data_IF_837886237489
#
_entry.id   IF_837886237489
#
_cell.length_a   1.000
_cell.length_b   1.000
_cell.length_c   1.000
_cell.angle_alpha   90.00
_cell.angle_beta   90.00
_cell.angle_gamma   90.00
#
_symmetry.space_group_name_H-M   'P 1'
#
loop_
_entity.id
_entity.type
_entity.pdbx_description
1 polymer ?
#
# COMPACT_ATOMS: atom_id res chain seq x y z
N UNK A 1 1.18 21.20 -3.74
CA UNK A 1 1.96 21.05 -4.48
C UNK A 1 1.16 20.21 -4.81
N UNK A 2 0.58 20.33 -6.21
CA UNK A 2 0.08 19.44 -6.78
C UNK A 2 1.00 18.49 -7.31
N UNK A 3 1.49 17.14 -6.65
CA UNK A 3 2.54 16.17 -7.61
C UNK A 3 1.94 15.73 -8.23
N UNK A 4 2.05 16.15 -9.75
CA UNK A 4 1.47 14.98 -11.21
C UNK A 4 1.73 13.63 -10.97
N UNK A 5 -0.21 13.14 -10.79
CA UNK A 5 0.10 11.71 -11.16
C UNK A 5 0.80 10.98 -11.72
N UNK A 6 1.25 11.07 -13.15
CA UNK A 6 1.42 10.65 -14.55
C UNK A 6 3.06 10.46 -14.22
N UNK A 7 4.01 10.58 -12.79
CA UNK A 7 5.12 10.34 -13.01
C UNK A 7 5.54 10.21 -11.57
N UNK A 8 4.80 9.54 -11.05
CA UNK A 8 5.49 9.01 -9.57
C UNK A 8 7.02 8.02 -9.94
N UNK A 9 8.21 8.50 -9.37
CA UNK A 9 9.50 8.33 -9.58
C UNK A 9 9.69 7.72 -7.62
N UNK A 10 10.01 6.26 -7.74
CA UNK A 10 9.69 5.49 -6.66
C UNK A 10 10.70 6.41 -5.57
N UNK A 11 11.41 7.31 -6.03
CA UNK A 11 12.23 7.42 -4.92
C UNK A 11 11.54 8.85 -4.45
N UNK A 12 10.46 9.76 -5.34
CA UNK A 12 9.77 10.36 -4.62
C UNK A 12 8.50 10.18 -3.55
N UNK A 13 8.33 8.54 -3.95
CA UNK A 13 7.27 8.21 -3.22
C UNK A 13 8.12 8.01 -1.76
N UNK A 14 9.33 7.39 -1.64
CA UNK A 14 10.69 6.98 -0.58
C UNK A 14 10.48 8.49 0.21
N UNK A 15 10.84 9.69 -0.66
CA UNK A 15 10.94 11.03 -0.11
C UNK A 15 9.71 11.67 0.24
N UNK A 16 8.65 11.15 -0.27
CA UNK A 16 7.53 11.56 0.41
C UNK A 16 6.99 11.10 2.03
N UNK A 17 7.53 11.80 2.57
CA UNK A 17 7.49 11.70 3.88
C UNK A 17 6.33 12.72 4.85
N UNK A 18 5.16 13.07 4.47
CA UNK A 18 4.44 13.73 5.50
C UNK A 18 3.04 13.40 5.52
N UNK A 19 2.90 13.32 6.75
CA UNK A 19 1.54 12.74 7.24
C UNK A 19 1.18 11.00 7.13
N UNK A 20 1.07 10.95 8.53
CA UNK A 20 0.58 9.20 8.82
C UNK A 20 -0.94 9.46 7.76
N UNK A 21 -0.52 7.92 7.11
CA UNK A 21 -2.42 7.49 6.23
C UNK A 21 -3.42 8.08 7.30
N UNK A 22 -4.09 8.68 6.93
CA UNK A 22 -5.19 8.76 8.37
C UNK A 22 -6.27 7.80 7.58
N UNK A 23 -6.57 6.75 8.75
CA UNK A 23 -6.87 5.28 9.07
C UNK A 23 -8.79 5.59 8.35
N UNK A 24 -9.07 7.22 8.15
CA UNK A 24 -10.48 7.06 7.94
C UNK A 24 -11.15 7.50 9.16
N UNK A 25 -10.71 7.56 10.35
CA UNK A 25 -11.05 7.36 11.64
C UNK A 25 -11.23 5.92 12.24
N UNK A 26 -10.71 4.92 11.23
CA UNK A 26 -10.38 3.72 12.20
C UNK A 26 -9.26 3.84 13.61
N UNK A 27 -10.07 3.40 14.86
CA UNK A 27 -9.01 3.44 16.22
C UNK A 27 -8.08 2.22 15.72
N UNK A 28 -8.43 1.48 15.20
CA UNK A 28 -7.48 -0.14 14.74
C UNK A 28 -7.40 0.03 13.46
N UNK A 29 -6.19 -0.37 14.02
CA UNK A 29 -4.66 -0.87 12.96
C UNK A 29 -4.62 -1.74 11.99
N UNK A 30 -4.62 -2.31 10.28
CA UNK A 30 -4.46 -3.27 9.87
C UNK A 30 -3.85 -4.20 10.41
N UNK A 31 -4.29 -5.26 10.68
CA UNK A 31 -3.62 -6.29 11.24
C UNK A 31 -1.98 -6.54 10.27
N UNK A 32 -2.16 -6.35 8.96
CA UNK A 32 -0.46 -6.21 8.42
C UNK A 32 0.39 -5.31 8.58
N UNK A 33 -0.11 -4.01 9.43
CA UNK A 33 0.54 -3.40 9.97
C UNK A 33 1.16 -3.61 11.37
N UNK A 34 0.56 -3.96 12.46
CA UNK A 34 0.74 -4.75 13.22
C UNK A 34 2.02 -6.24 13.07
N UNK A 35 1.65 -7.03 12.47
CA UNK A 35 2.60 -7.76 12.36
C UNK A 35 3.96 -7.08 11.58
N UNK A 36 3.87 -6.33 11.06
CA UNK A 36 5.61 -5.44 10.29
C UNK A 36 6.17 -5.04 11.98
N UNK A 37 5.17 -4.54 12.83
CA UNK A 37 5.82 -4.12 14.39
C UNK A 37 6.58 -5.08 15.06
N UNK A 38 5.95 -6.29 14.71
CA UNK A 38 6.41 -7.73 15.68
C UNK A 38 8.03 -7.96 14.43
N UNK A 39 7.87 -8.21 12.78
CA UNK A 39 8.95 -8.28 12.43
C UNK A 39 10.16 -7.48 12.63
N UNK A 40 10.00 -6.04 13.23
CA UNK A 40 11.11 -5.14 13.61
C UNK A 40 11.94 -5.66 14.33
N UNK A 41 12.84 -6.00 14.00
CA UNK A 41 14.15 -6.25 15.45
C UNK A 41 13.94 -5.46 16.60
N UNK A 42 13.97 -5.68 17.43
CA UNK A 42 13.23 -4.78 18.83
C UNK A 42 14.91 -3.67 18.75
N UNK A 43 15.91 -4.02 18.23
CA UNK A 43 16.98 -3.23 18.27
C UNK A 43 17.15 -2.26 17.09
N UNK A 44 15.87 -1.21 16.47
CA UNK A 44 15.69 0.05 15.51
C UNK A 44 15.60 0.80 16.50
N UNK A 45 16.21 1.00 17.50
CA UNK A 45 16.21 2.33 18.27
C UNK A 45 17.07 3.31 17.37
N UNK A 46 16.36 4.08 16.89
CA UNK A 46 16.76 5.32 15.71
C UNK A 46 16.98 6.23 17.02
N UNK A 47 17.74 6.17 17.18
CA UNK A 47 18.14 8.10 18.28
C UNK A 47 17.14 9.25 17.06
N UNK A 48 15.75 9.06 17.20
CA UNK A 48 14.91 9.94 16.94
C UNK A 48 14.81 11.10 17.77
N UNK A 49 15.15 12.25 17.53
CA UNK A 49 14.17 13.24 18.19
C UNK A 49 13.11 13.67 18.31
N UNK A 50 12.24 12.46 18.61
CA UNK A 50 11.19 12.03 18.13
C UNK A 50 9.69 12.66 18.95
N UNK A 51 9.19 13.37 18.07
CA UNK A 51 7.81 14.44 19.02
C UNK A 51 7.27 12.59 19.96
N UNK A 52 7.07 12.92 20.93
CA UNK A 52 6.60 11.77 22.52
C UNK A 52 5.23 11.17 21.78
N UNK A 53 4.52 11.64 21.29
CA UNK A 53 3.21 11.17 21.08
C UNK A 53 3.03 9.96 19.84
N UNK A 54 4.01 9.65 19.19
CA UNK A 54 3.86 9.03 18.04
C UNK A 54 3.81 7.02 18.32
N UNK A 55 2.52 6.60 17.49
CA UNK A 55 2.22 5.01 18.38
C UNK A 55 3.52 4.22 17.74
N UNK A 56 4.27 3.01 18.38
CA UNK A 56 5.50 2.61 17.72
C UNK A 56 4.84 1.61 17.17
N UNK A 57 3.62 1.34 16.57
CA UNK A 57 2.73 0.88 15.48
C UNK A 57 2.43 1.63 14.05
N UNK A 58 2.99 2.99 14.21
CA UNK A 58 2.71 3.46 13.30
C UNK A 58 4.72 3.68 12.62
N UNK A 59 5.84 3.71 13.83
CA UNK A 59 7.00 3.48 12.68
C UNK A 59 6.89 2.47 12.74
N UNK A 60 7.08 1.68 12.98
CA UNK A 60 7.08 0.17 12.54
C UNK A 60 6.92 0.10 11.42
N UNK A 61 5.41 0.42 11.38
CA UNK A 61 4.67 0.58 9.74
C UNK A 61 5.89 1.26 8.61
N UNK A 62 5.79 2.66 8.73
CA UNK A 62 7.04 3.33 8.10
C UNK A 62 8.32 2.87 8.09
N UNK A 63 8.55 1.77 8.30
CA UNK A 63 9.98 0.85 8.47
C UNK A 63 9.61 -0.02 7.64
N UNK A 64 8.89 -0.77 7.18
CA UNK A 64 8.59 -2.07 6.47
C UNK A 64 8.10 -1.53 5.14
N UNK A 65 7.17 -0.09 5.22
CA UNK A 65 6.97 0.45 4.05
C UNK A 65 8.63 0.65 3.21
N UNK A 66 9.43 1.14 3.52
CA UNK A 66 10.69 2.15 3.26
C UNK A 66 11.45 0.71 2.93
N UNK A 67 11.59 -0.60 3.68
CA UNK A 67 12.13 -1.47 3.35
C UNK A 67 11.40 -2.35 2.26
N UNK A 68 10.28 -2.32 2.33
CA UNK A 68 9.46 -2.94 1.18
C UNK A 68 9.83 -2.52 -0.25
N UNK A 69 9.49 -1.08 -0.17
CA UNK A 69 9.95 -0.23 -1.35
C UNK A 69 11.49 -0.16 -1.93
N UNK A 70 12.64 -0.50 -1.10
CA UNK A 70 13.90 -0.57 -1.15
C UNK A 70 13.45 -1.99 -1.71
N UNK A 71 13.25 -2.75 -1.79
CA UNK A 71 13.16 -4.04 -2.44
C UNK A 71 12.76 -4.21 -4.00
N UNK A 72 11.70 -3.35 -3.79
CA UNK A 72 11.29 -3.46 -5.18
C UNK A 72 12.28 -2.28 -6.33
N UNK A 73 13.20 -1.59 -5.84
CA UNK A 73 14.20 -0.88 -6.50
C UNK A 73 15.09 -1.31 -7.15
N UNK A 74 15.24 -2.71 -6.24
CA UNK A 74 16.22 -3.27 -6.80
C UNK A 74 16.56 -3.69 -8.41
N UNK A 75 17.48 -3.92 -9.15
CA UNK A 75 17.73 -3.71 -10.62
C UNK A 75 17.35 -5.39 -10.76
N UNK A 76 16.54 -6.51 -10.51
CA UNK A 76 16.52 -7.55 -9.94
C UNK A 76 14.97 -7.64 -10.31
N UNK A 77 14.47 -6.82 -9.74
CA UNK A 77 12.46 -6.60 -10.03
C UNK A 77 12.20 -5.29 -10.94
N UNK A 78 11.97 -6.72 -12.12
CA UNK A 78 11.34 -6.17 -13.37
C UNK A 78 9.51 -5.85 -13.58
N UNK A 79 9.40 -4.24 -13.95
CA UNK A 79 8.08 -4.02 -14.06
C UNK A 79 7.43 -5.40 -15.02
N UNK A 80 6.49 -5.35 -14.79
CA UNK A 80 4.88 -5.64 -13.80
C UNK A 80 5.58 -6.08 -12.66
N UNK A 81 5.64 -5.37 -11.07
CA UNK A 81 5.75 -5.93 -9.79
C UNK A 81 5.37 -6.98 -9.49
N UNK A 82 3.65 -6.84 -9.98
CA UNK A 82 2.78 -8.01 -9.42
C UNK A 82 2.39 -8.12 -10.72
N UNK A 83 2.78 -9.52 -11.68
CA UNK A 83 2.24 -9.63 -12.52
C UNK A 83 0.54 -10.75 -12.27
N UNK A 84 1.01 -11.64 -11.43
CA UNK A 84 -0.72 -11.95 -11.50
C UNK A 84 -0.22 -12.54 -9.56
N UNK A 85 -1.80 -12.61 -8.73
CA UNK A 85 -2.01 -12.58 -7.90
C UNK A 85 -1.85 -13.74 -7.46
N UNK A 86 -0.58 -13.98 -6.25
CA UNK A 86 -0.86 -15.34 -5.90
C UNK A 86 -1.75 -16.03 -5.27
N UNK A 87 -2.09 -16.74 -5.77
CA UNK A 87 -3.08 -17.80 -5.14
C UNK A 87 -3.41 -19.03 -3.78
N UNK A 88 -2.88 -18.32 -2.60
CA UNK A 88 -1.98 -18.52 -1.19
C UNK A 88 -3.57 -17.59 -0.10
N UNK A 89 -3.80 -18.43 0.64
CA UNK A 89 -5.10 -18.15 1.99
C UNK A 89 -3.97 -16.41 2.54
N UNK A 90 -2.83 -16.42 3.27
CA UNK A 90 -2.02 -15.51 3.67
C UNK A 90 -2.38 -14.05 2.80
N UNK A 91 -2.18 -14.41 1.25
CA UNK A 91 -2.07 -13.38 -0.08
C UNK A 91 -3.19 -12.77 -0.24
N UNK A 92 -4.39 -13.81 -0.28
CA UNK A 92 -5.71 -13.26 -0.18
C UNK A 92 -6.18 -12.41 1.28
N UNK A 93 -6.00 -12.48 2.07
CA UNK A 93 -6.35 -11.93 3.65
C UNK A 93 -5.40 -10.72 3.15
N UNK A 94 -4.34 -10.54 3.09
CA UNK A 94 -3.66 -9.59 2.23
C UNK A 94 -4.24 -8.63 1.22
N UNK A 95 -4.74 -9.21 0.30
CA UNK A 95 -5.72 -8.35 -0.77
C UNK A 95 -6.54 -7.75 -0.27
N UNK A 96 -7.45 -8.23 0.58
CA UNK A 96 -9.01 -8.21 0.87
C UNK A 96 -8.47 -6.88 1.79
N UNK A 97 -7.87 -6.45 2.52
CA UNK A 97 -6.99 -6.02 3.57
C UNK A 97 -6.60 -4.24 2.49
N UNK A 98 -5.92 -4.68 1.51
CA UNK A 98 -5.69 -3.18 0.43
C UNK A 98 -6.62 -2.84 0.04
N UNK A 99 -7.52 -3.76 -0.57
CA UNK A 99 -8.74 -3.35 -1.48
C UNK A 99 -10.09 -2.38 -0.47
N UNK A 100 -9.87 -2.99 0.59
CA UNK A 100 -10.45 -2.19 1.67
C UNK A 100 -10.05 -1.06 2.46
N UNK A 101 -9.00 -0.80 1.83
CA UNK A 101 -8.14 0.22 1.89
C UNK A 101 -8.37 1.27 1.07
N UNK A 102 -7.96 1.11 0.27
CA UNK A 102 -8.12 2.25 -1.10
C UNK A 102 -9.73 2.48 -1.25
N UNK A 103 -10.64 1.58 -0.85
CA UNK A 103 -12.35 1.85 -0.48
C UNK A 103 -12.39 2.88 0.39
N UNK A 104 -11.88 2.80 1.43
CA UNK A 104 -11.98 3.36 2.57
C UNK A 104 -11.05 4.65 2.34
N UNK A 105 -9.68 4.59 1.85
CA UNK A 105 -9.58 6.07 1.73
C UNK A 105 -10.25 7.03 0.61
N UNK A 106 -10.67 6.38 -0.89
CA UNK A 106 -10.99 6.85 -1.49
C UNK A 106 -12.20 6.67 -2.56
N UNK A 107 -13.10 5.86 -1.66
CA UNK A 107 -14.44 5.04 -2.22
C UNK A 107 -13.91 4.33 -3.20
N UNK A 108 -15.02 3.52 -3.73
CA UNK A 108 -15.23 2.80 -4.84
C UNK A 108 -14.63 3.01 -6.56
N UNK A 109 -15.71 4.14 -7.21
CA UNK A 109 -14.57 4.55 -7.90
C UNK A 109 -13.21 5.09 -7.57
N UNK A 110 -12.36 5.49 -6.87
CA UNK A 110 -11.23 6.39 -6.71
C UNK A 110 -10.37 4.60 -6.60
N UNK A 111 -10.36 3.75 -6.02
CA UNK A 111 -9.92 2.45 -5.99
C UNK A 111 -9.72 1.94 -7.61
N UNK A 112 -10.89 2.12 -8.16
CA UNK A 112 -11.03 1.40 -9.25
C UNK A 112 -9.95 1.95 -10.83
N UNK A 113 -9.72 3.10 -10.60
CA UNK A 113 -9.54 4.49 -10.92
C UNK A 113 -8.12 4.04 -10.78
N UNK A 114 -7.18 3.94 -9.07
CA UNK A 114 -6.16 3.55 -9.04
C UNK A 114 -5.42 2.39 -9.87
N UNK A 115 -6.52 1.46 -9.49
CA UNK A 115 -6.11 -0.22 -10.40
C UNK A 115 -5.48 0.01 -11.62
N UNK A 116 -6.12 0.73 -12.49
CA UNK A 116 -6.10 1.04 -13.85
C UNK A 116 -4.71 2.07 -14.44
N UNK A 117 -4.29 2.79 -12.83
CA UNK A 117 -3.46 3.46 -12.88
C UNK A 117 -1.79 2.67 -12.87
N UNK A 118 -2.22 1.99 -11.36
CA UNK A 118 -1.45 0.75 -11.06
C UNK A 118 -0.65 0.35 -12.55
N UNK A 119 -1.82 -0.78 -13.07
CA UNK A 119 -1.55 -1.11 -14.52
C UNK A 119 -0.79 -0.89 -15.10
N UNK A 120 -1.21 0.65 -16.09
CA UNK A 120 -0.65 1.72 -16.69
C UNK A 120 0.84 2.18 -16.41
N UNK A 121 1.25 2.43 -14.96
CA UNK A 121 2.59 2.65 -14.65
C UNK A 121 3.52 1.42 -14.80
N UNK A 122 2.77 0.01 -14.39
CA UNK A 122 3.63 -1.31 -14.48
C UNK A 122 3.89 -1.63 -12.83
N UNK A 123 2.74 -0.96 -12.61
CA UNK A 123 3.05 -1.97 -10.57
C UNK A 123 2.16 -3.25 -11.00
N UNK A 124 1.18 -3.32 -11.64
CA UNK A 124 0.43 -4.14 -12.10
C UNK A 124 0.43 -4.74 -13.42
N UNK A 125 1.01 -6.30 -13.51
CA UNK A 125 0.25 -7.18 -14.74
C UNK A 125 -1.27 -6.86 -14.89
N UNK A 126 -2.11 -7.09 -16.02
CA UNK A 126 -3.35 -7.39 -16.72
C UNK A 126 -3.77 -8.30 -15.93
N UNK A 127 -3.19 -9.61 -15.24
CA UNK A 127 -3.98 -10.55 -14.85
C UNK A 127 -4.38 -9.89 -13.38
N UNK A 128 -3.55 -9.12 -13.23
CA UNK A 128 -3.51 -8.91 -11.39
C UNK A 128 -4.54 -7.75 -11.28
N UNK A 129 -4.74 -6.61 -12.38
CA UNK A 129 -5.55 -5.63 -12.39
C UNK A 129 -6.81 -6.19 -12.94
N UNK A 130 -6.96 -7.38 -13.66
CA UNK A 130 -8.23 -7.76 -13.98
C UNK A 130 -8.98 -8.37 -13.11
N UNK A 131 -7.96 -9.17 -11.92
CA UNK A 131 -8.81 -9.62 -10.83
C UNK A 131 -8.75 -8.86 -9.64
N UNK A 132 -7.93 -8.34 -9.43
CA UNK A 132 -8.86 -7.20 -8.64
C UNK A 132 -9.40 -6.44 -8.43
N UNK A 133 -10.23 -5.79 -9.87
CA UNK A 133 -10.89 -4.89 -10.19
C UNK A 133 -12.62 -5.92 -9.91
N UNK A 134 -12.25 -7.62 -10.29
CA UNK A 134 -13.52 -8.77 -10.25
C UNK A 134 -13.96 -8.83 -8.30
N UNK A 135 -12.53 -8.07 -7.58
CA UNK A 135 -12.28 -8.50 -6.15
C UNK A 135 -13.29 -7.09 -5.63
N UNK A 136 -12.94 -5.98 -6.55
CA UNK A 136 -13.46 -5.02 -5.41
C UNK A 136 -15.18 -4.46 -6.15
N UNK A 137 -15.49 -5.24 -6.93
CA UNK A 137 -17.15 -4.99 -7.69
C UNK A 137 -17.46 -5.53 -7.21
N UNK A 138 -17.21 -6.75 -5.65
CA UNK A 138 -18.03 -7.69 -4.95
C UNK A 138 -17.85 -7.05 -3.32
N UNK A 139 -16.93 -6.07 -3.26
CA UNK A 139 -17.06 -5.21 -1.96
C UNK A 139 -17.96 -4.26 -1.59
N UNK A 140 -18.70 -3.59 -0.69
CA UNK A 140 -19.38 -3.10 -0.16
C UNK A 140 -18.50 -1.58 -0.15
N UNK A 141 -19.28 -0.20 -0.60
CA UNK A 141 -18.92 0.98 -0.16
C UNK A 141 -19.44 1.62 0.95
N UNK A 142 -18.86 1.54 2.17
CA UNK A 142 -19.15 2.49 3.70
C UNK A 142 -19.25 4.30 3.17
N UNK A 143 -18.17 4.41 2.12
CA UNK A 143 -18.55 5.62 1.82
C UNK A 143 -18.88 6.20 1.16
N UNK A 144 -19.78 5.81 0.02
CA UNK A 144 -20.52 6.36 -1.30
C UNK A 144 -19.90 7.24 -1.92
N UNK A 145 -20.19 8.21 -1.90
CA UNK A 145 -20.48 9.40 -2.94
C UNK A 145 -19.03 10.76 -2.21
N UNK A 146 -18.93 10.38 -0.90
CA UNK A 146 -17.82 11.50 0.11
C UNK A 146 -16.39 10.88 -0.36
N UNK A 147 -15.97 10.34 -1.45
CA UNK A 147 -15.15 10.09 -2.51
C UNK A 147 -14.09 11.20 -2.57
N UNK A 148 -12.59 11.23 -1.47
CA UNK A 148 -11.74 12.24 -2.00
C UNK A 148 -10.81 11.56 -2.37
N UNK A 149 -10.59 11.58 -3.65
CA UNK A 149 -9.40 10.64 -4.72
C UNK A 149 -8.06 10.57 -3.77
N UNK A 150 -7.52 9.21 -3.88
CA UNK A 150 -6.08 8.81 -3.64
C UNK A 150 -5.03 9.83 -3.66
N UNK A 151 -4.46 10.07 -2.38
CA UNK A 151 -3.15 10.78 -2.47
C UNK A 151 -1.92 9.46 -2.82
N UNK A 152 -0.84 10.88 -2.70
CA UNK A 152 0.57 10.24 -2.74
C UNK A 152 0.82 8.81 -1.57
N UNK A 153 0.27 9.38 -0.21
CA UNK A 153 0.51 8.82 0.86
C UNK A 153 -0.09 7.29 0.38
N UNK A 154 -1.42 7.33 -0.19
CA UNK A 154 -2.27 6.19 -0.28
C UNK A 154 -1.93 5.01 -1.57
N UNK A 155 -1.20 6.02 -2.70
CA UNK A 155 -0.24 5.50 -3.36
C UNK A 155 0.99 4.30 -3.18
N UNK A 156 1.76 5.41 -1.67
CA UNK A 156 2.99 4.84 -1.36
C UNK A 156 2.17 3.61 -0.49
N UNK A 157 1.31 3.41 0.35
CA UNK A 157 0.75 1.97 1.65
C UNK A 157 0.29 1.02 0.20
N UNK A 158 -0.26 0.97 -0.67
CA UNK A 158 -0.55 0.61 -1.91
C UNK A 158 0.66 -0.36 -2.67
N UNK A 159 1.89 0.47 -2.90
CA UNK A 159 2.95 -0.29 -3.20
C UNK A 159 3.53 -1.38 -2.57
N UNK A 160 3.10 -0.89 -1.09
CA UNK A 160 4.23 -1.76 0.09
C UNK A 160 3.33 -2.85 0.30
N UNK A 161 1.61 -3.06 0.01
CA UNK A 161 0.84 -4.10 -0.18
C UNK A 161 1.20 -4.53 -1.50
N UNK A 162 1.57 -4.21 -2.61
CA UNK A 162 2.19 -4.76 -3.91
C UNK A 162 3.21 -5.50 -3.96
N UNK A 163 4.55 -5.09 -3.30
CA UNK A 163 5.69 -5.20 -2.57
C UNK A 163 5.37 -7.22 -2.18
N UNK A 164 4.95 -6.56 -0.88
CA UNK A 164 4.21 -7.87 -0.18
C UNK A 164 3.53 -9.25 -1.03
N UNK A 165 2.67 -8.62 -1.51
CA UNK A 165 2.03 -9.68 -2.61
C UNK A 165 2.67 -10.43 -3.50
N UNK A 166 4.03 -9.44 -3.86
CA UNK A 166 4.69 -10.19 -4.65
C UNK A 166 5.70 -10.92 -4.14
N UNK A 167 6.02 -10.58 -2.90
CA UNK A 167 6.81 -11.32 -2.22
C UNK A 167 6.09 -13.15 -1.89
N UNK A 168 4.77 -12.94 -1.58
CA UNK A 168 4.02 -14.43 -1.43
C UNK A 168 3.59 -14.90 -2.78
N UNK A 169 3.83 -14.54 -4.07
CA UNK A 169 4.16 -15.42 -5.24
C UNK A 169 5.63 -15.53 -5.81
N UNK A 170 6.64 -15.36 -5.11
CA UNK A 170 7.86 -16.18 -4.90
C UNK A 170 8.27 -17.58 -3.99
N UNK A 171 7.28 -17.76 -3.80
CA UNK A 171 7.23 -19.08 -2.54
C UNK A 171 6.54 -20.26 -3.65
#
# INVERSE_FOLDING_TARGET
>A
MAIDPRNYDLDELRAASVGQPSLGGRDDWPEAWVDAAADGDESAATDDDGDPGRPAAAVAFETAVTRDLAALDGEAVGRPYLPALPASLPAEALLFEWLEFLVLQGGHESAADALDFYERVGWLGSDAAEMLDRYLAGLDDPRGDAASGLGADDHRVSLHYIARLASCSQH
#
